data_IF_698511551504
#
_entry.id   IF_698511551504
#
_cell.length_a   1.000
_cell.length_b   1.000
_cell.length_c   1.000
_cell.angle_alpha   90.00
_cell.angle_beta   90.00
_cell.angle_gamma   90.00
#
_symmetry.space_group_name_H-M   'P 1'
#
loop_
_entity.id
_entity.type
_entity.pdbx_description
1 polymer ?
#
# COMPACT_ATOMS: atom_id res chain seq x y z
N UNK A 1 -12.21 3.46 2.43
CA UNK A 1 -12.17 2.39 3.53
C UNK A 1 -11.89 0.74 2.09
N UNK A 2 -13.13 0.67 1.49
CA UNK A 2 -12.97 -0.42 0.33
C UNK A 2 -12.20 0.05 -0.98
N UNK A 3 -11.65 1.61 -1.51
CA UNK A 3 -10.73 1.75 -2.44
C UNK A 3 -8.91 1.54 -1.74
N UNK A 4 -8.87 1.83 -0.14
CA UNK A 4 -8.03 1.23 0.41
C UNK A 4 -7.52 -0.51 0.34
N UNK A 5 -8.46 -0.85 0.77
CA UNK A 5 -8.46 -2.69 0.63
C UNK A 5 -7.96 -3.10 -0.74
N UNK A 6 -8.90 -2.17 -1.87
CA UNK A 6 -8.90 -3.02 -3.18
C UNK A 6 -6.97 -2.45 -3.80
N UNK A 7 -6.67 -1.50 -2.95
CA UNK A 7 -5.27 -1.11 -3.32
C UNK A 7 -4.24 -2.48 -2.37
N UNK A 8 -4.65 -2.27 -1.04
CA UNK A 8 -3.50 -3.29 -0.60
C UNK A 8 -3.88 -4.70 -0.63
N UNK A 9 -5.02 -5.04 -0.76
CA UNK A 9 -5.35 -6.41 -0.96
C UNK A 9 -5.31 -6.85 -2.56
N UNK A 10 -5.94 -5.44 -3.79
CA UNK A 10 -5.86 -6.38 -4.77
C UNK A 10 -4.80 -5.73 -5.61
N UNK A 11 -3.62 -4.89 -5.26
CA UNK A 11 -3.12 -4.50 -6.63
C UNK A 11 -1.58 -4.92 -5.36
N UNK A 12 -1.19 -4.69 -4.27
CA UNK A 12 -0.44 -5.20 -3.41
C UNK A 12 -0.35 -6.65 -3.17
N UNK A 13 -1.65 -7.36 -3.09
CA UNK A 13 -1.61 -9.25 -2.69
C UNK A 13 -1.51 -9.16 -0.98
N UNK A 14 -1.70 -8.26 -0.19
CA UNK A 14 -1.94 -8.30 1.53
C UNK A 14 -3.20 -9.10 1.68
N UNK A 15 -3.25 -10.08 2.45
CA UNK A 15 -4.37 -10.95 2.90
C UNK A 15 -5.08 -9.88 3.93
N UNK A 16 -6.62 -9.85 4.24
CA UNK A 16 -7.14 -9.20 5.28
C UNK A 16 -7.13 -10.80 6.16
N UNK A 17 -6.60 -10.17 7.53
CA UNK A 17 -6.89 -11.18 8.68
C UNK A 17 -7.65 -10.60 9.63
N UNK A 18 -8.45 -9.23 9.64
CA UNK A 18 -9.07 -9.09 10.97
C UNK A 18 -10.17 -7.54 10.00
N UNK A 19 -11.45 -7.65 10.26
CA UNK A 19 -12.59 -6.64 10.42
C UNK A 19 -13.25 -6.16 11.32
N UNK A 20 -12.65 -5.15 12.35
CA UNK A 20 -13.82 -4.60 13.48
C UNK A 20 -14.14 -3.29 14.18
N UNK A 21 -14.94 -2.82 14.41
CA UNK A 21 -15.12 -2.07 15.09
C UNK A 21 -14.56 -1.27 15.76
N UNK A 22 -14.16 -0.38 16.45
CA UNK A 22 -13.15 0.05 17.20
C UNK A 22 -14.02 0.94 18.85
N UNK A 23 -14.10 0.20 20.29
CA UNK A 23 -15.49 1.18 20.71
C UNK A 23 -15.63 3.00 20.42
N UNK A 24 -14.91 3.47 19.35
CA UNK A 24 -15.32 4.94 19.22
C UNK A 24 -16.06 4.78 18.07
N UNK A 25 -16.47 3.80 17.60
CA UNK A 25 -17.14 3.82 16.18
C UNK A 25 -16.23 3.51 14.82
N UNK A 26 -15.03 3.87 14.88
CA UNK A 26 -14.08 3.50 13.87
C UNK A 26 -14.09 2.49 13.19
N UNK A 27 -14.17 1.90 11.53
CA UNK A 27 -14.26 0.71 11.54
C UNK A 27 -12.36 0.56 11.03
N UNK A 28 -12.01 -0.61 11.32
CA UNK A 28 -10.47 -1.01 11.11
C UNK A 28 -10.62 -2.70 10.75
N UNK A 29 -9.72 -2.37 9.75
CA UNK A 29 -9.36 -3.55 8.45
C UNK A 29 -7.68 -3.75 8.77
N UNK A 30 -7.28 -4.91 9.16
CA UNK A 30 -6.12 -5.54 9.30
C UNK A 30 -5.62 -5.97 8.35
N UNK A 31 -4.58 -5.58 7.58
CA UNK A 31 -3.80 -6.72 6.71
C UNK A 31 -2.64 -6.92 6.68
N UNK A 32 -1.61 -8.22 6.12
CA UNK A 32 -0.70 -8.27 5.63
C UNK A 32 -0.17 -9.17 5.29
N UNK A 33 0.98 -8.93 4.36
CA UNK A 33 1.68 -10.55 3.68
C UNK A 33 1.69 -11.82 4.11
N UNK A 34 1.80 -12.38 3.31
CA UNK A 34 0.93 -13.88 4.38
C UNK A 34 2.63 -14.25 4.65
N UNK A 35 3.70 -14.60 4.34
CA UNK A 35 4.94 -14.29 5.29
C UNK A 35 5.60 -13.58 6.18
N UNK A 36 5.11 -12.55 6.24
CA UNK A 36 5.34 -11.28 7.55
C UNK A 36 4.26 -11.66 8.65
N UNK A 37 5.18 -11.26 9.86
CA UNK A 37 4.00 -10.59 10.90
C UNK A 37 3.64 -9.16 11.33
N UNK A 38 3.73 -8.29 10.60
CA UNK A 38 3.50 -6.88 10.65
C UNK A 38 2.16 -6.56 10.14
N UNK A 39 1.26 -6.07 10.67
CA UNK A 39 0.24 -5.81 10.28
C UNK A 39 -0.05 -4.11 9.92
N UNK A 40 -0.65 -3.87 8.56
CA UNK A 40 -1.23 -3.01 8.23
C UNK A 40 -2.51 -2.55 8.57
N UNK A 41 -3.05 -1.68 9.75
CA UNK A 41 -4.19 -1.54 10.29
C UNK A 41 -4.64 0.38 9.24
N UNK A 42 -5.25 -0.10 8.71
CA UNK A 42 -6.76 0.58 7.94
C UNK A 42 -7.88 1.47 9.02
N UNK A 43 -7.40 2.35 9.56
CA UNK A 43 -8.72 2.99 10.13
C UNK A 43 -9.55 4.13 9.60
N UNK A 44 -10.76 3.69 9.49
CA UNK A 44 -11.56 4.57 8.80
C UNK A 44 -12.87 5.50 10.04
N UNK A 45 -12.94 6.23 10.42
CA UNK A 45 -13.81 7.13 11.35
C UNK A 45 -14.62 8.25 9.96
N UNK A 46 -15.65 8.23 9.92
CA UNK A 46 -16.54 8.82 8.80
C UNK A 46 -16.42 10.19 9.35
N UNK A 47 -16.97 10.63 10.73
CA UNK A 47 -16.96 11.70 11.08
C UNK A 47 -15.44 12.47 11.34
N UNK A 48 -14.36 12.06 10.72
CA UNK A 48 -13.83 12.85 10.61
C UNK A 48 -13.46 13.84 10.07
N UNK A 49 -13.92 13.96 8.96
CA UNK A 49 -13.68 14.39 7.72
C UNK A 49 -12.42 14.14 6.98
N UNK A 50 -12.27 14.96 5.74
CA UNK A 50 -10.77 14.51 4.61
C UNK A 50 -10.01 14.10 5.45
N UNK A 51 -9.30 12.85 5.21
CA UNK A 51 -7.33 12.73 5.67
C UNK A 51 -7.12 14.16 4.49
N UNK A 52 -6.04 14.83 5.01
CA UNK A 52 -4.98 15.67 4.41
C UNK A 52 -3.62 14.97 4.82
N UNK A 53 -2.79 14.51 4.10
CA UNK A 53 -1.20 13.85 4.03
C UNK A 53 -0.38 14.61 3.81
N UNK A 54 0.46 15.21 4.95
CA UNK A 54 1.61 16.30 4.60
C UNK A 54 2.24 16.00 3.65
N UNK A 55 3.06 17.12 2.99
CA UNK A 55 4.04 17.23 2.00
C UNK A 55 5.27 16.46 2.94
N UNK A 56 6.04 15.42 2.04
CA UNK A 56 7.43 14.98 2.91
C UNK A 56 6.73 13.96 4.44
N UNK A 57 5.65 13.37 4.27
CA UNK A 57 5.58 12.32 5.20
C UNK A 57 6.52 10.93 4.92
N UNK A 58 7.31 10.43 5.49
CA UNK A 58 8.19 9.28 5.58
C UNK A 58 8.25 8.17 4.27
N UNK A 59 6.82 8.07 3.92
CA UNK A 59 6.11 7.25 3.11
C UNK A 59 6.24 5.86 3.57
N UNK A 60 5.90 4.54 3.57
CA UNK A 60 5.76 3.26 3.74
C UNK A 60 6.65 2.34 1.91
N UNK A 61 7.22 1.56 2.82
CA UNK A 61 7.63 0.42 1.76
C UNK A 61 7.18 -0.60 2.03
N UNK A 62 7.29 -1.44 0.87
CA UNK A 62 6.62 -2.84 0.60
C UNK A 62 7.64 -3.55 -0.20
N UNK A 63 8.00 -5.14 0.67
CA UNK A 63 8.36 -5.46 -0.53
C UNK A 63 7.48 -6.63 -1.33
N UNK A 64 7.60 -6.92 -2.55
CA UNK A 64 6.35 -7.39 -2.97
C UNK A 64 7.41 -8.45 -4.25
N UNK A 65 6.70 -9.40 -4.14
CA UNK A 65 7.08 -10.71 -5.26
C UNK A 65 7.71 -10.43 -6.79
N UNK A 66 6.33 -9.67 -7.12
CA UNK A 66 6.13 -9.44 -8.61
C UNK A 66 6.19 -7.87 -8.89
N UNK A 67 7.00 -6.60 -9.04
CA UNK A 67 6.75 -5.53 -8.86
C UNK A 67 6.59 -5.04 -10.43
N UNK A 68 6.37 -6.04 -11.65
CA UNK A 68 5.49 -5.58 -13.22
C UNK A 68 4.57 -5.79 -13.02
N UNK A 69 4.05 -6.95 -12.26
CA UNK A 69 2.64 -7.26 -11.62
C UNK A 69 1.82 -6.05 -11.25
N UNK A 70 2.38 -5.57 -10.21
CA UNK A 70 2.08 -4.24 -9.44
C UNK A 70 1.22 -3.33 -10.35
N UNK A 71 2.77 -2.90 -11.02
CA UNK A 71 2.75 -2.10 -12.54
C UNK A 71 1.72 -1.59 -13.22
N UNK A 72 1.62 -3.35 -13.66
CA UNK A 72 0.26 -3.48 -14.36
C UNK A 72 -1.33 -3.48 -13.80
N UNK A 73 -1.04 -3.52 -12.50
CA UNK A 73 -2.15 -3.33 -11.90
C UNK A 73 -2.91 -2.09 -11.71
N UNK A 74 -1.32 -0.90 -11.31
CA UNK A 74 -1.62 0.31 -10.74
C UNK A 74 -2.27 0.99 -12.13
N UNK A 75 -1.22 0.50 -13.11
CA UNK A 75 -2.21 1.28 -14.56
C UNK A 75 -3.70 0.95 -15.01
N UNK A 76 -4.03 -0.41 -14.83
CA UNK A 76 -5.39 -0.93 -14.59
C UNK A 76 -6.27 -0.31 -14.01
N UNK A 77 -6.34 -0.05 -12.62
CA UNK A 77 -7.08 0.71 -11.96
C UNK A 77 -6.75 2.31 -11.27
N UNK A 78 -5.79 2.93 -13.01
CA UNK A 78 -5.33 4.69 -13.13
C UNK A 78 -5.00 4.68 -11.85
N UNK A 79 -4.16 4.08 -10.99
CA UNK A 79 -3.59 4.53 -9.75
C UNK A 79 -2.08 5.17 -10.58
N UNK A 80 -1.25 6.10 -10.45
CA UNK A 80 -0.05 7.08 -10.85
C UNK A 80 1.19 6.22 -10.77
N UNK A 81 2.07 5.65 -11.16
CA UNK A 81 3.79 5.72 -10.81
C UNK A 81 4.07 7.04 -10.67
N UNK A 82 4.56 7.36 -9.38
CA UNK A 82 5.04 8.98 -9.20
C UNK A 82 6.79 8.97 -9.59
N UNK A 83 7.15 8.04 -9.15
CA UNK A 83 8.34 7.80 -9.81
C UNK A 83 9.00 6.63 -9.96
N UNK A 84 9.82 6.55 -10.86
CA UNK A 84 10.58 5.28 -11.22
C UNK A 84 10.02 4.93 -12.60
N UNK A 85 10.31 3.28 -12.81
CA UNK A 85 11.09 2.37 -12.11
C UNK A 85 12.43 2.71 -11.99
N UNK A 86 13.12 2.65 -10.87
CA UNK A 86 14.64 2.69 -10.87
C UNK A 86 14.96 0.91 -10.48
N UNK A 87 16.42 0.94 -10.89
CA UNK A 87 17.48 -0.26 -10.47
C UNK A 87 18.28 0.18 -9.67
N UNK A 88 18.67 -0.34 -8.54
CA UNK A 88 19.74 -0.10 -8.03
C UNK A 88 21.14 -1.20 -8.16
N UNK A 89 22.33 -0.53 -8.46
CA UNK A 89 23.33 -1.12 -8.59
C UNK A 89 23.32 -3.34 -8.01
N UNK A 90 22.52 -3.29 -6.84
CA UNK A 90 22.19 -4.66 -6.19
C UNK A 90 21.35 -5.30 -6.97
N UNK A 91 21.22 -5.25 -7.96
CA UNK A 91 19.50 -5.76 -8.93
C UNK A 91 18.07 -5.11 -8.23
N UNK A 92 18.16 -4.64 -6.63
CA UNK A 92 16.58 -3.88 -6.28
C UNK A 92 16.47 -3.30 -7.57
N UNK A 93 14.97 -3.60 -7.67
CA UNK A 93 14.33 -2.67 -8.55
C UNK A 93 13.01 -1.94 -7.64
N UNK A 94 12.86 -0.83 -7.61
CA UNK A 94 11.50 -0.27 -7.17
C UNK A 94 10.99 0.59 -7.82
N UNK A 95 9.77 1.85 -7.32
CA UNK A 95 9.03 2.53 -7.79
C UNK A 95 8.36 3.23 -6.35
N UNK A 96 7.89 4.62 -6.78
CA UNK A 96 6.77 5.07 -5.65
C UNK A 96 5.25 5.50 -6.48
N UNK A 97 4.43 5.09 -5.79
CA UNK A 97 2.97 5.69 -6.00
C UNK A 97 2.53 6.18 -4.81
N UNK A 98 1.69 6.31 -5.20
CA UNK A 98 0.14 6.89 -4.06
C UNK A 98 -1.36 6.24 -4.10
N UNK A 99 -1.36 5.71 -2.78
CA UNK A 99 -2.92 4.84 -2.15
C UNK A 99 -3.79 6.15 -2.69
N UNK A 100 -4.89 5.61 -2.24
CA UNK A 100 -6.23 6.39 -2.47
C UNK A 100 -6.32 7.88 -1.55
N UNK A 101 -5.67 7.31 -0.77
CA UNK A 101 -5.90 8.90 0.78
C UNK A 101 -4.27 9.46 0.51
N UNK A 102 -3.41 9.64 -0.70
CA UNK A 102 -2.21 10.14 -1.00
C UNK A 102 -1.05 10.08 0.02
N UNK A 103 -1.43 8.97 0.92
CA UNK A 103 -0.08 8.21 1.26
C UNK A 103 1.32 7.96 0.33
N UNK A 104 2.49 8.35 0.20
CA UNK A 104 3.20 8.11 -0.79
C UNK A 104 3.62 6.73 -0.04
N UNK A 105 3.68 5.95 -1.56
CA UNK A 105 4.16 4.42 -1.29
C UNK A 105 5.50 4.07 -2.32
N UNK A 106 6.75 3.63 -1.36
CA UNK A 106 7.41 2.66 -2.12
C UNK A 106 6.76 1.06 -2.54
N UNK A 107 7.49 0.58 -3.31
CA UNK A 107 7.26 -0.64 -4.02
C UNK A 107 8.30 -1.17 -4.17
N UNK A 108 9.10 -2.19 -4.02
CA UNK A 108 10.11 -2.85 -4.09
C UNK A 108 10.07 -3.86 -4.36
N UNK A 109 11.26 -4.24 -5.19
CA UNK A 109 11.76 -6.02 -5.31
C UNK A 109 12.91 -6.45 -5.61
N UNK A 110 13.22 -7.57 -4.03
CA UNK A 110 15.07 -7.47 -4.48
C UNK A 110 15.43 -8.32 -5.62
N UNK A 111 16.53 -8.33 -6.06
CA UNK A 111 17.03 -9.12 -6.51
C UNK A 111 16.23 -10.56 -6.90
N UNK A 112 16.20 -11.55 -7.10
CA UNK A 112 16.27 -13.05 -6.80
C UNK A 112 17.78 -13.59 -5.93
N UNK A 113 17.77 -14.05 -4.84
CA UNK A 113 18.76 -14.98 -4.86
C UNK A 113 19.09 -16.35 -5.65
#
# INVERSE_FOLDING_TARGET
MDRSINFYNGILGMEIVERKTSPRGSQLVFLRFPETNCDLELCSFPDSGNIEVPEDLVHLAFQVEDLEWCMTKLEEEGVPITEGPIEAENGTRFIFTEDPDKYEIELMQYSKK
#
